data_IF_782946735644
#
_entry.id   IF_782946735644
#
_cell.length_a   1.000
_cell.length_b   1.000
_cell.length_c   1.000
_cell.angle_alpha   90.00
_cell.angle_beta   90.00
_cell.angle_gamma   90.00
#
_symmetry.space_group_name_H-M   'P 1'
#
loop_
_entity.id
_entity.type
_entity.pdbx_description
1 polymer ?
#
# COMPACT_ATOMS: atom_id res chain seq x y z
N UNK A 1 -9.12 38.71 38.42
CA UNK A 1 -9.59 39.06 36.88
C UNK A 1 -9.05 37.82 36.34
N UNK A 2 -9.92 37.12 35.28
CA UNK A 2 -10.05 36.11 34.46
C UNK A 2 -8.87 35.90 33.28
N UNK A 3 -8.71 35.07 32.77
CA UNK A 3 -8.18 34.52 31.71
C UNK A 3 -6.97 33.37 31.48
N UNK A 4 -8.26 31.69 31.43
CA UNK A 4 -8.68 31.75 30.13
C UNK A 4 -7.81 30.64 29.33
N UNK A 5 -8.02 29.66 29.57
CA UNK A 5 -7.86 27.92 28.93
C UNK A 5 -7.04 28.02 27.66
N UNK A 6 -6.30 27.07 27.33
CA UNK A 6 -5.73 26.80 26.15
C UNK A 6 -5.71 25.62 26.38
N UNK A 7 -6.70 24.45 26.25
CA UNK A 7 -6.43 23.48 25.86
C UNK A 7 -6.91 22.86 24.46
N UNK A 8 -6.13 23.03 23.30
CA UNK A 8 -6.89 23.24 21.85
C UNK A 8 -5.44 22.52 20.84
N UNK A 9 -4.36 22.12 21.79
CA UNK A 9 -3.28 21.95 20.63
C UNK A 9 -2.73 20.57 20.77
N UNK A 10 -2.94 19.64 22.23
CA UNK A 10 -2.40 18.02 22.25
C UNK A 10 -2.58 16.96 21.47
N UNK A 11 -4.24 17.03 21.12
CA UNK A 11 -4.76 16.08 20.46
C UNK A 11 -4.50 15.29 19.55
N UNK A 12 -4.43 16.26 18.10
CA UNK A 12 -3.79 16.38 16.64
C UNK A 12 -2.30 15.69 16.46
N UNK A 13 -1.60 16.36 16.98
CA UNK A 13 0.04 16.15 17.38
C UNK A 13 0.12 14.71 17.55
N UNK A 14 -0.28 13.82 18.59
CA UNK A 14 -0.09 12.55 18.90
C UNK A 14 -0.86 11.64 17.70
N UNK A 15 -1.70 11.55 17.12
CA UNK A 15 -1.90 10.85 16.03
C UNK A 15 -1.15 10.97 14.45
N UNK A 16 -0.65 12.05 14.15
CA UNK A 16 0.32 12.38 13.04
C UNK A 16 1.69 11.96 13.70
N UNK A 17 2.04 11.91 14.96
CA UNK A 17 3.16 11.10 15.27
C UNK A 17 3.21 9.62 15.33
N UNK A 18 1.31 9.04 15.55
CA UNK A 18 1.57 7.62 14.95
C UNK A 18 1.79 6.69 13.63
N UNK A 19 1.13 8.16 12.81
CA UNK A 19 1.70 7.25 11.29
C UNK A 19 2.97 7.53 11.01
N UNK A 20 3.64 6.19 10.42
CA UNK A 20 4.52 6.39 9.65
C UNK A 20 5.28 7.45 8.46
N UNK A 21 6.25 8.18 8.62
CA UNK A 21 5.95 9.48 7.57
C UNK A 21 5.80 8.44 5.85
N UNK A 22 5.36 7.47 5.22
CA UNK A 22 5.20 7.06 4.27
C UNK A 22 3.40 7.10 4.14
N UNK A 23 3.03 6.25 5.84
CA UNK A 23 1.52 6.39 6.07
C UNK A 23 1.12 8.25 5.71
N UNK A 24 1.69 8.89 5.73
CA UNK A 24 1.28 10.18 5.82
C UNK A 24 1.60 10.73 4.85
N UNK A 25 2.24 10.24 3.90
CA UNK A 25 2.58 10.76 1.95
C UNK A 25 1.30 10.26 1.13
N UNK A 26 0.75 8.56 1.75
CA UNK A 26 0.15 8.08 0.81
C UNK A 26 -1.25 9.41 1.54
N UNK A 27 -1.34 9.08 2.73
CA UNK A 27 -2.83 9.92 2.86
C UNK A 27 -2.73 11.17 2.22
N UNK A 28 -1.88 12.24 2.33
CA UNK A 28 -2.12 13.39 1.64
C UNK A 28 -2.16 13.21 0.44
N UNK A 29 -1.62 12.28 -0.62
CA UNK A 29 -1.62 11.93 -1.92
C UNK A 29 -3.20 11.35 -2.19
N UNK A 30 -3.56 10.49 -1.65
CA UNK A 30 -4.82 9.76 -1.50
C UNK A 30 -5.61 11.11 -1.77
N UNK A 31 -5.70 11.97 -0.53
CA UNK A 31 -6.71 12.80 -0.24
C UNK A 31 -6.29 13.98 -1.31
N UNK A 32 -5.16 14.28 -2.26
CA UNK A 32 -5.04 15.09 -3.39
C UNK A 32 -5.71 14.59 -4.46
N UNK A 33 -5.53 13.25 -4.70
CA UNK A 33 -6.07 12.93 -5.91
C UNK A 33 -7.55 12.59 -5.75
N UNK A 34 -7.77 12.71 -4.76
CA UNK A 34 -9.37 12.37 -4.60
C UNK A 34 -10.21 13.81 -5.20
N UNK A 35 -10.04 14.84 -4.70
CA UNK A 35 -10.14 16.26 -5.59
C UNK A 35 -9.73 16.70 -6.66
N UNK A 36 -8.32 15.81 -7.34
CA UNK A 36 -7.76 16.99 -8.42
C UNK A 36 -8.93 15.58 -9.77
N UNK A 37 -9.28 14.39 -8.85
CA UNK A 37 -9.72 13.47 -10.30
C UNK A 37 -11.40 13.66 -10.03
N UNK A 38 -11.96 14.35 -9.06
CA UNK A 38 -13.07 14.53 -8.98
C UNK A 38 -13.19 15.85 -9.92
N UNK A 39 -12.88 16.77 -9.58
CA UNK A 39 -12.53 17.74 -10.51
C UNK A 39 -12.43 17.71 -11.95
N UNK A 40 -11.53 17.20 -12.09
CA UNK A 40 -10.99 16.62 -13.42
C UNK A 40 -12.43 15.92 -14.47
N UNK A 41 -13.11 14.98 -13.37
CA UNK A 41 -13.98 14.08 -13.71
C UNK A 41 -15.27 15.47 -14.42
N UNK A 42 -15.95 16.36 -13.29
CA UNK A 42 -16.60 17.50 -13.45
C UNK A 42 -16.24 18.33 -14.93
N UNK A 43 -15.18 18.66 -14.88
CA UNK A 43 -14.78 19.52 -15.95
C UNK A 43 -15.05 18.95 -17.15
N UNK A 44 -14.35 17.78 -17.44
CA UNK A 44 -14.36 16.62 -18.54
C UNK A 44 -16.05 16.43 -18.80
N UNK A 45 -16.60 16.43 -18.11
CA UNK A 45 -18.13 16.12 -18.19
C UNK A 45 -18.72 17.38 -18.69
N UNK A 46 -18.11 18.72 -18.08
CA UNK A 46 -18.59 19.87 -18.54
C UNK A 46 -18.51 20.50 -19.94
N UNK A 47 -17.42 19.83 -20.67
CA UNK A 47 -16.76 20.25 -21.99
C UNK A 47 -17.12 19.30 -23.28
N UNK A 48 -17.86 17.92 -22.82
CA UNK A 48 -18.83 17.59 -23.69
C UNK A 48 -18.65 15.87 -24.00
N UNK A 49 -19.45 15.28 -24.74
CA UNK A 49 -19.67 13.82 -25.27
C UNK A 49 -18.04 13.30 -25.17
N UNK A 50 -17.42 14.16 -26.11
CA UNK A 50 -15.93 13.80 -26.53
C UNK A 50 -14.94 13.19 -25.54
N UNK A 51 -15.05 13.66 -24.33
CA UNK A 51 -14.31 13.48 -22.83
C UNK A 51 -15.59 12.61 -21.67
N UNK A 52 -16.45 11.85 -22.62
CA UNK A 52 -17.17 10.89 -21.36
C UNK A 52 -16.42 9.84 -21.05
N UNK A 53 -15.89 9.38 -21.77
CA UNK A 53 -14.67 7.92 -21.04
C UNK A 53 -14.10 8.88 -20.00
N UNK A 54 -13.17 9.83 -20.34
CA UNK A 54 -12.30 10.69 -19.62
C UNK A 54 -12.89 10.83 -18.14
N UNK A 55 -14.29 11.62 -18.49
CA UNK A 55 -14.85 11.72 -16.97
C UNK A 55 -15.01 10.51 -16.07
N UNK A 56 -15.40 9.52 -16.36
CA UNK A 56 -16.29 8.18 -15.85
C UNK A 56 -14.89 7.77 -15.62
N UNK A 57 -13.61 7.62 -15.75
CA UNK A 57 -12.69 7.19 -15.47
C UNK A 57 -12.04 7.90 -14.19
N UNK A 58 -11.70 9.19 -14.16
CA UNK A 58 -11.84 9.97 -13.40
C UNK A 58 -12.68 10.37 -12.09
N UNK A 59 -14.09 9.98 -12.40
CA UNK A 59 -14.90 9.90 -10.70
C UNK A 59 -14.22 8.29 -10.17
N UNK A 60 -14.08 7.43 -11.29
CA UNK A 60 -13.96 6.17 -10.62
C UNK A 60 -12.60 5.70 -9.79
N UNK A 61 -11.10 6.63 -10.28
CA UNK A 61 -9.83 7.32 -9.46
C UNK A 61 -10.34 7.92 -8.59
N UNK A 62 -11.11 9.13 -8.60
CA UNK A 62 -11.80 9.74 -7.16
C UNK A 62 -12.03 9.00 -5.96
N UNK A 63 -13.17 8.40 -6.52
CA UNK A 63 -14.05 7.15 -5.54
C UNK A 63 -13.18 6.44 -4.84
N UNK A 64 -12.31 5.70 -5.37
CA UNK A 64 -11.40 4.81 -5.33
C UNK A 64 -10.18 5.54 -4.02
N UNK A 65 -9.78 7.09 -4.88
CA UNK A 65 -9.15 7.75 -3.69
C UNK A 65 -9.43 8.00 -2.36
N UNK A 66 -10.82 8.71 -2.60
CA UNK A 66 -11.02 8.65 -1.15
C UNK A 66 -11.48 7.58 -0.58
N UNK A 67 -11.76 6.58 -0.70
CA UNK A 67 -11.60 5.28 -0.16
C UNK A 67 -10.30 4.61 0.31
N UNK A 68 -9.48 4.69 -0.65
CA UNK A 68 -8.24 4.79 0.35
C UNK A 68 -7.91 5.30 1.49
N UNK A 69 -7.93 6.86 1.43
CA UNK A 69 -7.98 7.61 2.36
C UNK A 69 -8.46 7.08 3.69
N UNK A 70 -9.57 6.66 3.32
CA UNK A 70 -10.58 6.47 4.74
C UNK A 70 -10.36 4.97 5.76
N UNK A 71 -9.75 4.45 4.62
CA UNK A 71 -8.84 2.92 5.30
C UNK A 71 -7.58 3.25 5.51
N UNK A 72 -6.38 4.08 5.08
CA UNK A 72 -5.44 4.41 5.96
C UNK A 72 -5.54 5.14 7.04
N UNK A 73 -6.19 6.25 7.32
CA UNK A 73 -6.64 7.40 8.12
C UNK A 73 -7.60 6.25 9.73
N UNK A 74 -7.98 5.04 9.35
CA UNK A 74 -8.29 4.32 10.03
C UNK A 74 -7.68 2.70 10.62
N UNK A 75 -6.22 3.11 9.99
CA UNK A 75 -5.52 1.80 9.98
C UNK A 75 -6.05 0.40 9.52
N UNK A 76 -6.52 0.49 8.45
CA UNK A 76 -7.70 -0.65 8.39
C UNK A 76 -6.68 -1.94 7.44
N UNK A 77 -6.97 -3.04 8.45
CA UNK A 77 -6.69 -4.54 7.54
C UNK A 77 -6.60 -4.90 6.37
N UNK A 78 -7.98 -4.03 6.03
CA UNK A 78 -8.23 -4.09 4.28
C UNK A 78 -7.48 -2.99 3.32
N UNK A 79 -6.51 -2.55 4.03
CA UNK A 79 -5.97 -1.07 3.24
C UNK A 79 -5.18 -1.89 1.83
N UNK A 80 -4.20 -2.83 2.34
CA UNK A 80 -3.14 -3.31 1.57
C UNK A 80 -3.98 -3.78 0.48
N UNK A 81 -5.13 -4.43 0.31
CA UNK A 81 -5.66 -5.38 -0.75
C UNK A 81 -6.31 -3.77 -1.76
N UNK A 82 -7.21 -3.07 -1.17
CA UNK A 82 -7.26 -1.97 -2.10
C UNK A 82 -6.61 -1.20 -2.54
N UNK A 83 -5.44 -0.78 -2.29
CA UNK A 83 -4.45 0.15 -2.17
C UNK A 83 -3.79 -0.89 -3.40
N UNK A 84 -3.37 -1.91 -4.04
CA UNK A 84 -2.97 -2.94 -4.76
C UNK A 84 -4.12 -2.24 -5.92
N UNK A 85 -5.76 -2.79 -5.71
CA UNK A 85 -6.94 -2.87 -6.73
C UNK A 85 -6.44 -1.02 -7.61
N UNK A 86 -6.24 -0.01 -6.62
CA UNK A 86 -6.05 0.89 -6.68
C UNK A 86 -5.07 0.81 -8.11
N UNK A 87 -3.91 0.86 -7.51
CA UNK A 87 -2.49 0.50 -8.45
C UNK A 87 -3.04 0.33 -10.22
N UNK A 88 -3.60 -1.12 -9.54
CA UNK A 88 -4.18 -1.88 -11.09
C UNK A 88 -5.22 -0.91 -11.73
N UNK A 89 -6.08 -0.34 -11.15
CA UNK A 89 -6.45 0.47 -12.45
C UNK A 89 -6.04 1.50 -12.27
N UNK A 90 -5.37 2.25 -11.47
CA UNK A 90 -4.69 3.32 -12.23
C UNK A 90 -3.88 2.80 -13.81
N UNK A 91 -3.16 2.17 -13.42
CA UNK A 91 -2.42 1.70 -14.82
C UNK A 91 -3.05 1.44 -16.30
N UNK A 92 -3.56 0.80 -15.62
CA UNK A 92 -4.76 0.35 -17.06
C UNK A 92 -5.52 1.73 -17.19
N UNK A 93 -5.91 2.45 -16.36
CA UNK A 93 -6.52 3.73 -17.02
C UNK A 93 -5.69 4.83 -17.85
N UNK A 94 -4.88 5.18 -17.25
CA UNK A 94 -3.35 5.93 -17.72
C UNK A 94 -3.52 6.27 -19.35
N UNK A 95 -3.67 5.21 -19.94
CA UNK A 95 -3.20 5.16 -21.23
C UNK A 95 -4.66 5.91 -22.18
N UNK A 96 -5.77 5.50 -21.53
CA UNK A 96 -6.80 6.21 -21.94
C UNK A 96 -6.97 7.75 -21.44
N UNK A 97 -6.70 8.31 -20.32
CA UNK A 97 -6.31 9.57 -19.86
C UNK A 97 -4.89 10.26 -20.83
N UNK A 98 -3.82 9.21 -21.10
CA UNK A 98 -2.66 10.33 -21.80
C UNK A 98 -3.20 10.62 -23.32
N UNK A 99 -4.34 9.97 -23.91
CA UNK A 99 -5.01 10.51 -25.24
C UNK A 99 -6.01 11.83 -25.36
N UNK A 100 -5.91 12.44 -23.77
CA UNK A 100 -6.85 13.52 -23.41
C UNK A 100 -5.65 14.49 -22.73
N UNK A 101 -4.22 14.56 -22.36
CA UNK A 101 -3.50 15.03 -22.05
C UNK A 101 -2.88 16.62 -22.51
N UNK A 102 -3.47 16.75 -23.34
CA UNK A 102 -3.56 18.31 -23.67
C UNK A 102 -4.58 19.26 -23.34
N UNK A 103 -5.88 18.72 -22.67
CA UNK A 103 -6.33 19.40 -21.50
C UNK A 103 -5.58 19.62 -20.02
N UNK A 104 -5.44 20.21 -19.46
CA UNK A 104 -4.75 20.87 -18.11
C UNK A 104 -5.44 19.67 -17.01
N UNK A 105 -6.37 19.82 -16.84
CA UNK A 105 -7.30 19.42 -16.01
C UNK A 105 -6.85 17.88 -16.31
N UNK A 106 -6.74 17.00 -17.55
CA UNK A 106 -6.36 15.53 -17.26
C UNK A 106 -4.61 15.54 -16.70
N UNK A 107 -3.76 16.34 -17.79
CA UNK A 107 -2.44 16.25 -17.05
C UNK A 107 -2.43 16.36 -15.79
N UNK A 108 -3.10 17.51 -14.83
CA UNK A 108 -2.56 17.35 -13.42
C UNK A 108 -3.27 16.11 -12.78
N UNK A 109 -4.03 15.80 -13.32
CA UNK A 109 -5.01 14.40 -12.99
C UNK A 109 -4.31 13.76 -12.93
N UNK A 110 -3.19 13.14 -14.35
CA UNK A 110 -2.21 12.37 -14.45
C UNK A 110 -1.19 12.35 -13.03
N UNK A 111 -0.60 13.09 -13.30
CA UNK A 111 0.65 13.38 -12.21
C UNK A 111 0.31 13.13 -11.23
N UNK A 112 -1.25 13.28 -10.24
CA UNK A 112 -1.20 13.07 -9.31
C UNK A 112 -1.50 11.80 -8.83
N UNK A 113 -2.38 10.65 -10.24
CA UNK A 113 -2.16 9.56 -10.09
C UNK A 113 -0.56 8.67 -9.95
N UNK A 114 0.27 9.19 -10.93
CA UNK A 114 1.52 8.52 -10.99
C UNK A 114 2.04 8.67 -9.45
N UNK A 115 2.21 9.98 -8.71
CA UNK A 115 2.60 9.95 -7.44
C UNK A 115 1.85 9.51 -6.00
N UNK A 116 0.63 9.62 -6.66
CA UNK A 116 -0.37 8.33 -5.80
C UNK A 116 0.39 6.97 -5.57
N UNK A 117 0.20 6.47 -6.83
CA UNK A 117 0.70 5.09 -7.08
C UNK A 117 2.14 4.75 -6.55
N UNK A 118 3.49 5.86 -6.61
CA UNK A 118 4.49 5.57 -6.22
C UNK A 118 4.71 5.37 -4.53
N UNK A 119 3.52 6.47 -3.61
CA UNK A 119 3.39 6.41 -2.36
C UNK A 119 3.16 5.39 -1.90
N UNK A 120 1.88 4.60 -2.68
CA UNK A 120 0.94 3.43 -2.60
C UNK A 120 1.87 2.29 -2.88
N UNK A 121 2.76 2.25 -3.74
CA UNK A 121 3.80 1.06 -3.73
C UNK A 121 4.57 0.73 -2.44
N UNK A 122 5.38 2.34 -2.59
CA UNK A 122 6.51 2.47 -1.22
C UNK A 122 5.39 1.86 0.04
N UNK A 123 4.26 2.19 0.51
CA UNK A 123 3.41 1.86 1.73
C UNK A 123 3.56 0.49 1.60
N UNK A 124 2.97 -0.19 0.75
CA UNK A 124 2.53 -1.67 0.84
C UNK A 124 3.56 -2.60 0.67
N UNK A 125 5.20 -2.14 0.29
CA UNK A 125 6.62 -2.61 0.57
C UNK A 125 6.68 -2.69 1.75
N UNK A 126 6.46 -1.86 2.58
CA UNK A 126 6.59 -1.83 4.14
C UNK A 126 5.96 -2.57 4.80
N UNK A 127 4.51 -2.78 4.42
CA UNK A 127 3.85 -3.34 4.79
C UNK A 127 4.33 -4.94 4.69
N UNK A 128 4.49 -5.38 3.60
CA UNK A 128 4.89 -6.82 2.99
C UNK A 128 6.34 -7.13 3.92
N UNK A 129 7.07 -6.28 4.24
CA UNK A 129 8.01 -6.23 5.00
C UNK A 129 8.15 -6.75 6.21
N UNK A 130 7.27 -5.86 6.85
CA UNK A 130 7.00 -6.44 8.44
C UNK A 130 5.84 -7.51 8.56
N UNK A 131 5.08 -8.07 7.69
CA UNK A 131 4.83 -9.36 7.81
C UNK A 131 5.95 -10.71 7.40
N UNK A 132 7.19 -10.41 6.97
CA UNK A 132 8.29 -11.51 7.20
C UNK A 132 9.27 -11.31 8.25
N UNK A 133 9.37 -10.00 8.85
CA UNK A 133 10.44 -10.03 10.33
C UNK A 133 9.17 -10.76 11.16
N UNK A 134 8.04 -10.65 11.42
CA UNK A 134 7.27 -11.12 12.27
C UNK A 134 7.25 -12.81 11.97
N UNK A 135 7.26 -13.18 10.85
CA UNK A 135 7.32 -14.41 10.94
C UNK A 135 8.64 -15.45 11.32
N UNK A 136 9.82 -14.46 11.15
CA UNK A 136 11.35 -14.68 11.26
C UNK A 136 11.26 -14.82 12.76
N UNK A 137 10.70 -14.48 13.46
CA UNK A 137 11.20 -14.85 15.17
C UNK A 137 10.51 -15.55 15.71
N UNK A 138 9.32 -16.28 14.94
CA UNK A 138 8.68 -17.54 15.45
C UNK A 138 9.24 -18.65 15.78
N UNK A 139 10.35 -18.65 14.66
CA UNK A 139 11.03 -20.07 14.38
C UNK A 139 12.71 -20.48 14.69
N UNK A 140 13.07 -19.25 15.67
CA UNK A 140 14.31 -19.56 16.80
C UNK A 140 14.23 -19.94 17.82
N UNK A 141 12.70 -19.90 18.51
CA UNK A 141 12.67 -20.41 19.93
C UNK A 141 12.81 -22.19 20.69
N UNK A 142 13.12 -22.88 19.21
CA UNK A 142 12.80 -24.72 19.55
C UNK A 142 13.73 -25.58 19.84
N UNK A 143 14.00 -25.94 21.15
CA UNK A 143 14.55 -27.39 21.32
C UNK A 143 15.66 -27.56 21.04
N UNK A 144 16.85 -27.46 22.00
CA UNK A 144 17.74 -29.18 22.23
C UNK A 144 18.35 -28.84 23.77
N UNK A 145 17.72 -29.05 25.08
CA UNK A 145 17.90 -29.57 26.13
C UNK A 145 17.50 -31.00 26.26
N UNK A 146 18.48 -31.97 26.64
CA UNK A 146 17.98 -33.18 27.57
C UNK A 146 18.95 -34.56 26.59
N UNK A 147 20.22 -34.96 27.43
CA UNK A 147 20.16 -36.20 28.22
C UNK A 147 20.08 -36.91 27.24
N UNK A 148 21.28 -38.25 26.95
CA UNK A 148 20.61 -39.30 26.75
C UNK A 148 22.52 -40.29 26.68
N UNK A 149 23.31 -40.55 27.17
CA UNK A 149 24.45 -41.59 27.49
C UNK A 149 23.57 -42.92 26.64
N UNK A 150 24.18 -43.90 25.17
CA UNK A 150 24.55 -45.03 25.26
C UNK A 150 25.55 -44.95 24.21
N UNK A 151 27.09 -45.75 25.17
CA UNK A 151 26.99 -46.96 24.63
C UNK A 151 27.78 -47.71 23.18
N UNK A 152 28.92 -47.52 22.92
CA UNK A 152 29.37 -48.24 21.55
C UNK A 152 28.93 -49.31 20.64
N UNK A 153 29.05 -49.39 19.68
CA UNK A 153 29.55 -50.41 18.79
C UNK A 153 30.52 -50.13 17.80
N UNK A 154 31.39 -50.38 18.01
CA UNK A 154 32.55 -50.44 16.81
C UNK A 154 31.98 -51.62 15.47
N UNK A 155 31.99 -51.64 14.25
CA UNK A 155 31.92 -52.94 13.59
C UNK A 155 32.22 -52.38 12.45
N UNK A 156 33.92 -52.42 12.00
CA UNK A 156 34.23 -52.56 10.36
C UNK A 156 33.91 -53.30 9.49
N UNK A 157 33.64 -52.85 8.27
CA UNK A 157 34.70 -53.92 7.46
C UNK A 157 33.25 -54.35 6.10
N UNK A 158 33.98 -54.22 4.51
CA UNK A 158 33.09 -54.83 3.80
C UNK A 158 31.99 -54.16 2.84
N UNK A 159 31.67 -53.53 1.86
CA UNK A 159 32.73 -54.27 0.62
C UNK A 159 32.73 -55.25 -0.35
N UNK A 160 31.21 -55.22 -1.35
CA UNK A 160 31.59 -55.88 -2.65
C UNK A 160 30.30 -55.72 -2.71
N UNK A 161 29.98 -55.09 -3.99
CA UNK A 161 30.05 -55.53 -5.39
C UNK A 161 28.40 -56.34 -6.05
N UNK A 162 28.12 -55.44 -7.29
CA UNK A 162 27.23 -56.07 -8.10
C UNK A 162 26.11 -57.06 -8.36
N UNK A 163 25.65 -56.73 -9.37
CA UNK A 163 24.78 -57.61 -10.26
C UNK A 163 23.54 -57.49 -10.40
N UNK A 164 23.42 -56.99 -12.18
CA UNK A 164 22.20 -56.57 -13.02
C UNK A 164 21.00 -57.86 -13.22
N UNK A 165 19.86 -57.20 -12.90
CA UNK A 165 18.80 -57.32 -13.74
C UNK A 165 17.75 -57.60 -13.38
#
# INVERSE_FOLDING_TARGET
MSGGQDTGGRGQRSFEDHLTNELRIALEDFTDLSHVADWCAKTCASEGPQLATCAAICRDIAELAAFNEKLIARDSMFGPEVADTFIRIARESLPELQQHQQHPHVAETISAIDRTMDSCTTLLEMVGSQEMATRGTQQSGGQMGAGGRRTGRQSMGGQQTGGQR
#
